data_IF_834413091916
#
_entry.id   IF_834413091916
#
_cell.length_a   1.000
_cell.length_b   1.000
_cell.length_c   1.000
_cell.angle_alpha   90.00
_cell.angle_beta   90.00
_cell.angle_gamma   90.00
#
_symmetry.space_group_name_H-M   'P 1'
#
loop_
_entity.id
_entity.type
_entity.pdbx_description
1 polymer ?
#
# COMPACT_ATOMS: atom_id res chain seq x y z
N UNK A 1 -2.93 -41.41 -14.98
CA UNK A 1 -2.98 -40.29 -13.77
C UNK A 1 -1.84 -39.64 -13.25
N UNK A 2 -1.11 -38.79 -13.91
CA UNK A 2 0.04 -38.40 -13.14
C UNK A 2 -0.12 -37.35 -12.18
N UNK A 3 0.51 -37.20 -10.85
CA UNK A 3 0.74 -37.25 -9.78
C UNK A 3 1.00 -35.37 -9.45
N UNK A 4 2.01 -35.22 -10.52
CA UNK A 4 2.44 -33.55 -10.66
C UNK A 4 1.37 -32.85 -10.64
N UNK A 5 0.21 -33.16 -11.13
CA UNK A 5 -1.35 -32.04 -11.38
C UNK A 5 -1.20 -31.40 -9.69
N UNK A 6 -1.49 -32.38 -8.89
CA UNK A 6 -1.20 -31.77 -7.44
C UNK A 6 -0.42 -31.63 -6.18
N UNK A 7 1.25 -31.20 -7.38
CA UNK A 7 1.69 -30.58 -6.70
C UNK A 7 3.02 -31.53 -5.81
N UNK A 8 2.91 -32.38 -5.84
CA UNK A 8 3.83 -33.61 -4.85
C UNK A 8 4.76 -33.86 -6.11
N UNK A 9 5.88 -33.70 -5.71
CA UNK A 9 7.19 -33.49 -6.36
C UNK A 9 7.91 -32.73 -5.51
N UNK A 10 8.86 -32.80 -4.71
CA UNK A 10 9.83 -32.21 -4.18
C UNK A 10 10.89 -30.96 -4.90
N UNK A 11 9.84 -29.91 -4.56
CA UNK A 11 10.84 -28.90 -4.56
C UNK A 11 11.58 -28.38 -3.62
N UNK A 12 13.38 -28.69 -3.66
CA UNK A 12 14.05 -27.84 -2.06
C UNK A 12 13.23 -26.51 -2.58
N UNK A 13 12.41 -26.09 -1.11
CA UNK A 13 12.24 -25.34 -1.49
C UNK A 13 13.45 -23.62 -2.00
N UNK A 14 12.84 -23.35 -3.19
CA UNK A 14 13.61 -22.10 -3.82
C UNK A 14 13.45 -21.10 -2.79
N UNK A 15 14.25 -20.07 -2.70
CA UNK A 15 13.66 -18.56 -2.22
C UNK A 15 12.57 -18.12 -2.92
N UNK A 16 11.76 -17.38 -2.53
CA UNK A 16 9.90 -17.23 -3.12
C UNK A 16 10.97 -15.84 -3.90
N UNK A 17 10.05 -15.71 -5.57
CA UNK A 17 10.15 -14.64 -6.38
C UNK A 17 9.05 -13.65 -6.19
N UNK A 18 9.65 -12.14 -6.53
CA UNK A 18 8.06 -11.43 -6.88
C UNK A 18 7.43 -12.42 -7.38
N UNK A 19 7.02 -12.74 -8.40
CA UNK A 19 5.81 -14.05 -8.97
C UNK A 19 4.71 -14.69 -8.04
N UNK A 20 5.81 -15.15 -7.06
CA UNK A 20 5.69 -15.96 -6.19
C UNK A 20 4.31 -14.78 -4.89
N UNK A 21 5.17 -13.76 -4.75
CA UNK A 21 4.64 -12.24 -4.09
C UNK A 21 3.36 -12.24 -4.87
N UNK A 22 3.42 -11.92 -5.92
CA UNK A 22 2.00 -11.85 -7.07
C UNK A 22 0.93 -12.63 -7.11
N UNK A 23 1.46 -14.02 -6.68
CA UNK A 23 0.29 -14.80 -6.88
C UNK A 23 -0.15 -14.90 -5.52
N UNK A 24 -0.14 -14.62 -4.34
CA UNK A 24 -0.01 -13.96 -2.97
C UNK A 24 -1.13 -13.01 -3.32
N UNK A 25 -0.47 -12.03 -3.69
CA UNK A 25 -1.47 -11.14 -3.64
C UNK A 25 -2.61 -10.94 -4.61
N UNK A 26 -2.48 -11.61 -5.85
CA UNK A 26 -3.98 -12.43 -6.85
C UNK A 26 -5.18 -13.12 -5.63
N UNK A 27 -4.98 -13.82 -4.79
CA UNK A 27 -5.22 -14.70 -4.03
C UNK A 27 -5.96 -13.58 -2.83
N UNK A 28 -5.40 -12.58 -2.65
CA UNK A 28 -5.58 -11.63 -1.51
C UNK A 28 -6.54 -10.22 -1.57
N UNK A 29 -6.92 -10.40 -3.16
CA UNK A 29 -6.99 -9.02 -4.41
C UNK A 29 -8.23 -8.49 -3.39
N UNK A 30 -8.16 -6.97 -2.73
CA UNK A 30 -9.26 -6.55 -2.53
C UNK A 30 -9.56 -6.82 -1.01
N UNK A 31 -8.99 -7.87 -0.42
CA UNK A 31 -9.14 -8.10 0.99
C UNK A 31 -8.35 -6.96 2.12
N UNK A 32 -9.47 -6.89 3.26
CA UNK A 32 -8.82 -5.55 4.12
C UNK A 32 -8.13 -6.70 5.17
N UNK A 33 -6.73 -6.04 5.25
CA UNK A 33 -5.98 -6.70 5.93
C UNK A 33 -4.91 -5.34 6.55
N UNK A 34 -4.49 -5.86 8.16
CA UNK A 34 -4.13 -4.99 9.04
C UNK A 34 -3.09 -4.90 8.23
N UNK A 35 -2.63 -3.59 8.00
CA UNK A 35 -0.89 -2.94 7.57
C UNK A 35 0.39 -3.52 8.15
N UNK A 36 0.17 -3.47 9.32
CA UNK A 36 1.24 -3.95 10.43
C UNK A 36 1.48 -5.93 9.90
N UNK A 37 0.26 -6.45 9.91
CA UNK A 37 0.57 -7.86 10.09
C UNK A 37 0.93 -8.56 8.22
N UNK A 38 0.44 -7.22 7.56
CA UNK A 38 1.12 -8.28 5.83
C UNK A 38 2.23 -8.73 5.62
N UNK A 39 3.57 -7.70 6.10
CA UNK A 39 4.14 -8.87 5.84
C UNK A 39 5.42 -8.44 7.32
N UNK A 40 4.48 -8.85 8.38
CA UNK A 40 5.17 -9.39 9.55
C UNK A 40 4.71 -10.81 9.72
N UNK A 41 3.57 -11.03 9.15
CA UNK A 41 2.73 -12.25 9.52
C UNK A 41 2.17 -12.91 8.04
N UNK A 42 1.45 -12.39 7.39
CA UNK A 42 0.52 -12.41 6.25
C UNK A 42 1.73 -13.31 5.05
N UNK A 43 2.02 -12.21 5.06
CA UNK A 43 3.53 -13.26 3.43
C UNK A 43 4.43 -13.51 3.96
N UNK A 44 5.33 -13.85 5.13
CA UNK A 44 5.99 -14.74 5.46
C UNK A 44 5.34 -16.29 6.03
N UNK A 45 4.15 -16.16 6.13
CA UNK A 45 3.20 -17.06 6.50
C UNK A 45 2.96 -18.04 5.50
N UNK A 46 2.36 -17.19 3.94
CA UNK A 46 2.13 -18.11 2.82
C UNK A 46 3.06 -18.18 2.19
N UNK A 47 4.59 -17.81 2.26
CA UNK A 47 5.72 -17.32 1.49
C UNK A 47 7.18 -17.87 2.66
N UNK A 48 7.13 -18.64 2.88
CA UNK A 48 8.52 -19.05 4.10
C UNK A 48 9.66 -18.35 2.80
N UNK A 49 10.38 -17.69 3.67
CA UNK A 49 11.93 -17.04 3.22
C UNK A 49 11.27 -15.40 2.63
N UNK A 50 10.07 -15.56 2.47
CA UNK A 50 9.90 -13.55 2.32
C UNK A 50 10.43 -12.85 2.87
N UNK A 51 10.75 -11.58 1.79
CA UNK A 51 12.18 -10.36 1.88
C UNK A 51 10.79 -9.40 1.53
N UNK A 52 10.76 -8.16 2.21
CA UNK A 52 10.23 -6.72 1.60
C UNK A 52 10.34 -6.23 0.46
N UNK A 53 11.67 -6.86 0.25
CA UNK A 53 12.20 -6.76 -1.39
C UNK A 53 11.42 -6.71 -2.67
N UNK A 54 11.12 -7.68 -2.32
CA UNK A 54 9.91 -8.83 -3.07
C UNK A 54 8.71 -8.20 -3.49
N UNK A 55 8.13 -7.61 -2.46
CA UNK A 55 7.02 -6.92 -2.76
C UNK A 55 7.20 -5.35 -2.99
N UNK A 56 8.49 -4.85 -2.33
CA UNK A 56 8.88 -3.04 -3.15
C UNK A 56 8.83 -3.39 -4.40
N UNK A 57 9.92 -4.24 -5.00
CA UNK A 57 9.56 -4.59 -6.65
C UNK A 57 8.46 -4.42 -7.43
N UNK A 58 7.23 -5.42 -6.93
CA UNK A 58 6.17 -5.14 -7.74
C UNK A 58 5.79 -3.79 -7.05
N UNK A 59 5.64 -3.00 -6.05
CA UNK A 59 4.79 -1.78 -6.12
C UNK A 59 5.66 -0.44 -7.08
N UNK A 60 6.96 -0.65 -6.60
CA UNK A 60 8.21 0.07 -7.93
C UNK A 60 7.48 -0.06 -9.16
N UNK A 61 7.49 -1.41 -9.87
CA UNK A 61 7.00 -1.72 -11.17
C UNK A 61 6.15 -1.77 -11.33
N UNK A 62 4.99 -0.95 -10.50
CA UNK A 62 3.35 -0.89 -10.78
C UNK A 62 2.72 -2.07 -11.48
N UNK A 63 3.10 -3.32 -10.57
CA UNK A 63 2.17 -4.52 -10.92
C UNK A 63 1.40 -4.48 -9.84
N UNK A 64 1.96 -4.64 -8.52
CA UNK A 64 1.03 -4.47 -7.17
C UNK A 64 0.60 -2.75 -6.78
N UNK A 65 -0.75 -2.49 -6.65
CA UNK A 65 -1.27 -1.43 -6.08
C UNK A 65 -2.23 -1.52 -4.73
N UNK A 66 -2.15 -0.73 -3.93
CA UNK A 66 -2.50 -1.01 -2.58
C UNK A 66 -3.36 0.33 -2.09
N UNK A 67 -4.44 0.38 -1.21
CA UNK A 67 -4.98 1.48 -0.42
C UNK A 67 -5.03 1.28 0.40
N UNK A 68 -5.36 2.04 1.50
CA UNK A 68 -5.64 2.25 3.06
C UNK A 68 -7.34 2.32 2.73
N UNK A 69 -7.91 1.33 4.05
CA UNK A 69 -9.28 0.64 4.11
C UNK A 69 -9.77 1.30 5.59
N UNK A 70 -9.01 2.61 6.01
CA UNK A 70 -9.52 3.05 7.34
C UNK A 70 -8.31 2.37 8.44
N UNK A 71 -8.58 3.44 9.62
CA UNK A 71 -7.80 3.54 10.75
C UNK A 71 -7.94 2.14 11.97
N UNK A 72 -6.43 1.81 12.61
CA UNK A 72 -6.66 1.05 13.17
C UNK A 72 -6.88 1.48 14.76
N UNK A 73 -7.01 1.04 15.64
CA UNK A 73 -6.46 2.03 17.03
C UNK A 73 -5.05 1.50 17.67
N UNK A 74 -4.50 2.54 17.85
CA UNK A 74 -2.75 1.80 18.01
C UNK A 74 -1.64 2.58 17.09
N UNK A 75 -2.47 3.07 16.12
CA UNK A 75 -1.45 4.02 14.78
C UNK A 75 -0.98 2.64 13.59
N UNK A 76 -2.25 1.65 13.44
CA UNK A 76 -1.92 0.68 12.29
C UNK A 76 -3.20 0.88 11.77
N UNK A 77 -3.69 0.47 10.71
CA UNK A 77 -5.02 0.76 9.64
C UNK A 77 -4.72 -0.56 8.59
N UNK A 78 -6.35 -0.52 8.21
CA UNK A 78 -6.22 -1.72 7.19
C UNK A 78 -5.58 -1.22 5.76
N UNK A 79 -5.30 -2.18 4.92
CA UNK A 79 -4.92 -2.03 3.57
C UNK A 79 -5.81 -3.15 2.67
N UNK A 80 -5.73 -2.55 1.90
CA UNK A 80 -5.74 -3.53 0.52
C UNK A 80 -4.78 -3.57 -0.67
N UNK A 81 -4.25 -4.88 -0.68
CA UNK A 81 -3.56 -4.78 -2.14
C UNK A 81 -4.38 -5.67 -3.44
N UNK A 82 -4.02 -5.12 -4.42
CA UNK A 82 -4.14 -5.60 -5.57
C UNK A 82 -3.33 -5.82 -6.65
N UNK A 83 -3.47 -6.41 -7.69
CA UNK A 83 -3.10 -6.67 -9.31
C UNK A 83 -3.18 -5.16 -9.58
N UNK A 84 -2.32 -4.50 -10.19
CA UNK A 84 -2.74 -2.86 -10.91
C UNK A 84 -3.98 -2.96 -11.95
N UNK A 85 -3.39 -4.05 -12.36
CA UNK A 85 -4.42 -4.35 -13.70
C UNK A 85 -5.98 -4.72 -13.32
N UNK A 86 -6.55 -4.97 -11.81
CA UNK A 86 -7.14 -5.12 -11.83
C UNK A 86 -8.01 -4.23 -10.34
N UNK A 87 -6.98 -3.36 -9.84
CA UNK A 87 -6.63 -2.25 -8.36
C UNK A 87 -8.29 -1.54 -8.75
N UNK A 88 -8.84 -0.94 -9.71
CA UNK A 88 -9.89 -0.12 -10.01
C UNK A 88 -11.25 -0.85 -9.56
N UNK A 89 -11.03 -2.14 -9.82
CA UNK A 89 -12.59 -3.35 -9.49
C UNK A 89 -12.73 -3.76 -8.22
N UNK A 90 -11.07 -3.65 -7.50
CA UNK A 90 -11.02 -4.75 -6.36
C UNK A 90 -10.88 -3.88 -5.35
N UNK A 91 -9.99 -2.71 -5.22
CA UNK A 91 -9.26 -1.44 -4.06
C UNK A 91 -10.88 -0.80 -3.82
N UNK A 92 -11.31 -1.01 -2.46
CA UNK A 92 -12.39 -0.17 -1.94
C UNK A 92 -12.55 1.02 -2.16
N UNK A 93 -13.75 1.95 -2.63
CA UNK A 93 -13.82 3.15 -3.01
C UNK A 93 -13.47 3.89 -1.93
N UNK A 94 -12.96 5.43 -1.78
CA UNK A 94 -12.61 6.10 -1.45
C UNK A 94 -13.50 6.20 0.14
N UNK A 95 -13.56 6.51 1.65
CA UNK A 95 -14.97 6.70 2.49
C UNK A 95 -15.02 7.83 2.41
N UNK A 96 -16.44 7.96 2.98
CA UNK A 96 -17.12 8.84 2.72
C UNK A 96 -16.27 10.16 4.09
N UNK A 97 -16.05 9.69 4.67
CA UNK A 97 -15.03 10.93 6.28
C UNK A 97 -13.96 11.33 5.66
N UNK A 98 -13.86 11.86 4.46
CA UNK A 98 -12.97 12.89 3.94
C UNK A 98 -11.90 13.58 4.63
N UNK A 99 -10.90 13.39 5.10
CA UNK A 99 -10.12 14.18 6.17
C UNK A 99 -10.18 15.67 5.63
N UNK A 100 -10.51 16.68 6.32
CA UNK A 100 -11.01 18.04 5.51
C UNK A 100 -10.22 18.71 6.15
N UNK A 101 -9.01 19.94 5.66
CA UNK A 101 -8.64 20.77 6.07
C UNK A 101 -6.99 21.49 5.70
N UNK A 102 -7.07 22.86 5.79
CA UNK A 102 -5.86 23.48 4.71
C UNK A 102 -5.09 23.01 4.12
N UNK A 103 -3.84 21.58 5.59
CA UNK A 103 -3.24 21.02 4.97
C UNK A 103 -3.40 19.82 4.20
N UNK A 104 -4.42 19.19 4.22
CA UNK A 104 -4.98 17.90 4.09
C UNK A 104 -5.03 18.56 2.28
N UNK A 105 -6.04 19.73 1.80
CA UNK A 105 -6.13 19.98 0.67
C UNK A 105 -5.15 20.53 -0.11
N UNK A 106 -4.08 20.77 0.72
CA UNK A 106 -2.64 21.46 -0.05
C UNK A 106 -2.35 20.15 -0.34
N UNK A 107 -2.16 19.46 0.31
CA UNK A 107 -1.27 17.81 0.04
C UNK A 107 -1.91 17.39 -1.17
N UNK A 108 -3.38 17.08 -1.10
CA UNK A 108 -4.09 16.64 -1.86
C UNK A 108 -3.62 17.39 -3.28
N UNK A 109 -4.02 18.93 -3.55
CA UNK A 109 -3.88 19.27 -4.68
C UNK A 109 -2.46 19.29 -5.35
N UNK A 110 -1.34 19.23 -4.53
CA UNK A 110 -0.22 19.28 -4.63
C UNK A 110 0.88 17.81 -5.43
N UNK A 111 -0.63 16.40 -4.94
CA UNK A 111 -0.49 14.92 -5.66
C UNK A 111 -1.33 14.85 -7.07
N UNK A 112 -2.12 16.34 -7.39
CA UNK A 112 -2.87 16.01 -8.74
C UNK A 112 -1.57 15.86 -10.06
N UNK A 113 -0.72 16.27 -9.93
CA UNK A 113 0.61 16.58 -10.28
C UNK A 113 1.36 15.15 -10.58
N UNK A 114 0.78 13.84 -9.72
CA UNK A 114 1.68 12.77 -10.26
C UNK A 114 1.92 12.71 -8.37
N UNK A 115 3.00 11.44 -8.31
CA UNK A 115 3.97 10.81 -6.78
C UNK A 115 4.73 12.01 -6.80
N UNK A 116 5.75 12.12 -5.85
CA UNK A 116 6.23 13.19 -5.01
C UNK A 116 7.52 12.80 -3.84
N UNK A 117 8.23 13.21 -3.71
CA UNK A 117 9.30 12.67 -2.68
C UNK A 117 8.25 13.42 -1.90
N UNK A 118 8.72 13.41 -0.47
CA UNK A 118 8.24 13.80 0.75
C UNK A 118 8.81 14.94 0.73
N UNK A 119 10.21 15.52 0.51
CA UNK A 119 10.42 16.57 0.84
C UNK A 119 10.16 17.54 -0.24
N UNK A 120 9.88 17.09 -1.75
CA UNK A 120 9.38 18.11 -2.20
C UNK A 120 7.72 18.46 -2.08
N UNK A 121 6.80 17.49 -1.65
CA UNK A 121 5.32 17.88 -1.14
C UNK A 121 5.82 18.19 -0.09
N UNK A 122 6.27 18.41 0.88
CA UNK A 122 5.85 19.28 1.93
C UNK A 122 6.82 20.79 1.36
N UNK A 123 7.70 20.94 0.47
CA UNK A 123 7.77 22.33 -0.14
C UNK A 123 6.87 22.87 -0.75
N UNK A 124 5.86 22.00 -1.59
CA UNK A 124 5.35 22.72 -2.00
C UNK A 124 3.92 23.05 -1.53
N UNK A 125 3.40 22.28 -0.52
CA UNK A 125 2.60 22.09 0.13
C UNK A 125 2.69 23.32 0.92
N UNK A 126 3.47 23.28 1.53
CA UNK A 126 4.30 24.74 2.64
C UNK A 126 4.11 26.04 2.16
N UNK A 127 3.79 25.98 0.66
CA UNK A 127 3.48 27.29 -0.37
C UNK A 127 1.95 27.62 -0.27
N UNK A 128 1.04 26.94 -0.03
CA UNK A 128 -0.17 26.70 0.04
C UNK A 128 -0.77 26.84 1.11
N UNK A 129 -0.32 27.26 2.29
CA UNK A 129 -1.01 27.33 3.66
C UNK A 129 -0.53 28.25 4.55
N UNK A 130 -1.24 28.66 5.21
CA UNK A 130 -0.90 30.19 6.07
C UNK A 130 0.42 30.56 6.90
N UNK A 131 0.23 29.13 7.20
CA UNK A 131 1.25 28.77 8.58
C UNK A 131 2.09 26.90 8.12
N UNK A 132 4.15 27.41 8.41
CA UNK A 132 4.39 26.50 7.63
C UNK A 132 4.19 25.05 8.89
N UNK A 133 3.45 24.00 8.69
CA UNK A 133 3.64 22.90 8.95
C UNK A 133 5.27 22.28 9.42
N UNK A 134 5.13 21.71 10.70
CA UNK A 134 6.37 20.41 10.74
C UNK A 134 5.92 19.10 10.01
N UNK A 135 7.29 18.75 9.82
CA UNK A 135 7.48 17.23 9.41
C UNK A 135 6.01 16.08 10.24
N UNK A 136 5.99 16.54 10.81
CA UNK A 136 5.54 15.25 12.08
C UNK A 136 3.79 15.81 11.81
N UNK A 137 3.42 16.91 11.70
CA UNK A 137 2.38 17.51 11.11
C UNK A 137 1.78 17.10 9.67
N UNK A 138 2.24 16.93 8.87
CA UNK A 138 2.57 16.55 7.75
C UNK A 138 2.07 15.06 7.44
N UNK A 139 3.57 14.46 8.01
CA UNK A 139 3.34 12.78 8.13
C UNK A 139 1.50 12.58 8.77
N UNK A 140 1.24 12.72 10.29
CA UNK A 140 0.51 12.78 10.35
C UNK A 140 -0.76 12.71 9.21
N UNK A 141 -1.08 14.04 8.32
CA UNK A 141 -1.97 14.54 7.66
C UNK A 141 -2.42 13.22 6.48
N UNK A 142 -0.70 13.07 5.89
CA UNK A 142 -0.85 11.48 5.18
C UNK A 142 -1.01 10.56 5.64
N UNK A 143 -1.03 10.28 7.03
CA UNK A 143 -1.89 9.05 7.14
C UNK A 143 -3.04 9.40 6.73
N UNK A 144 -4.02 10.13 7.64
CA UNK A 144 -4.93 10.23 7.83
C UNK A 144 -5.74 10.18 6.18
N UNK A 145 -5.17 10.68 5.44
CA UNK A 145 -5.50 10.80 4.04
C UNK A 145 -5.18 9.29 3.09
N UNK A 146 -4.14 8.47 3.71
CA UNK A 146 -3.83 7.19 3.14
C UNK A 146 -5.11 6.49 3.34
N UNK A 147 -5.56 6.33 5.25
CA UNK A 147 -6.82 5.92 5.72
C UNK A 147 -7.85 5.90 5.20
N UNK A 148 -7.79 7.37 4.68
CA UNK A 148 -9.36 7.75 3.78
C UNK A 148 -9.20 7.06 2.02
N UNK A 149 -7.84 6.21 1.44
CA UNK A 149 -7.90 5.61 0.09
C UNK A 149 -7.70 7.20 -0.61
N UNK A 150 -7.05 8.08 -0.32
CA UNK A 150 -7.31 9.85 -1.51
C UNK A 150 -5.42 9.19 -1.46
N UNK A 151 -4.27 8.77 -0.62
CA UNK A 151 -3.09 8.56 -1.11
C UNK A 151 -2.48 6.99 -0.71
N UNK A 152 -1.64 6.81 -1.69
CA UNK A 152 -0.88 5.70 -1.99
C UNK A 152 0.19 6.05 -2.09
N UNK A 153 1.54 5.25 -2.25
CA UNK A 153 2.70 5.47 -1.83
C UNK A 153 3.57 4.05 -2.80
N UNK A 154 4.54 4.29 -3.08
CA UNK A 154 5.57 2.91 -3.84
C UNK A 154 6.82 2.68 -2.90
N UNK A 155 7.11 3.69 -1.91
CA UNK A 155 8.17 3.27 -1.21
C UNK A 155 8.11 4.52 0.37
#
# INVERSE_FOLDING_TARGET
FLPAWHGFGGRVRAAPTADDVLSVVEQLAGAPLPASAVESLILPGRLPGYSPALLDELTTAGEVTWAGCGALSGGDGWIALAPTDVADLLLPEVVEDIPTGPLHDALLSTLEGGALFFRQLVDRATVLVEKAPSDAEVVAALWDLVWAGLVTGDT
#
